data_IF_482422527318
#
_entry.id   IF_482422527318
#
_cell.length_a   1.000
_cell.length_b   1.000
_cell.length_c   1.000
_cell.angle_alpha   90.00
_cell.angle_beta   90.00
_cell.angle_gamma   90.00
#
_symmetry.space_group_name_H-M   'P 1'
#
loop_
_entity.id
_entity.type
_entity.pdbx_description
1 polymer ?
#
# COMPACT_ATOMS: atom_id res chain seq x y z
N UNK A 1 -21.57 -3.48 -12.91
CA UNK A 1 -20.81 -4.20 -11.36
C UNK A 1 -19.44 -2.76 -11.37
N UNK A 2 -19.78 -2.37 -10.10
CA UNK A 2 -18.81 -1.15 -9.79
C UNK A 2 -17.78 -1.50 -8.46
N UNK A 3 -16.82 -1.51 -9.21
CA UNK A 3 -15.81 -2.57 -8.01
C UNK A 3 -14.89 -1.48 -7.79
N UNK A 4 -15.10 -0.89 -6.43
CA UNK A 4 -14.64 -0.84 -5.31
C UNK A 4 -13.12 -0.11 -5.51
N UNK A 5 -12.95 1.16 -5.71
CA UNK A 5 -11.98 1.69 -4.77
C UNK A 5 -10.68 2.27 -5.49
N UNK A 6 -10.13 2.11 -6.26
CA UNK A 6 -8.81 2.96 -6.82
C UNK A 6 -8.86 4.19 -6.14
N UNK A 7 -8.53 4.94 -4.82
CA UNK A 7 -8.14 5.92 -4.85
C UNK A 7 -7.07 6.40 -5.25
N UNK A 8 -7.35 7.00 -6.25
CA UNK A 8 -6.32 8.00 -7.34
C UNK A 8 -5.83 9.33 -6.63
N UNK A 9 -5.19 9.28 -5.36
CA UNK A 9 -4.59 10.51 -4.94
C UNK A 9 -3.21 10.80 -5.86
N UNK A 10 -3.12 11.12 -6.89
CA UNK A 10 -1.84 11.55 -7.95
C UNK A 10 -1.32 12.79 -6.94
N UNK A 11 0.12 12.90 -6.74
CA UNK A 11 0.94 13.85 -6.14
C UNK A 11 1.95 14.00 -7.12
N UNK A 12 1.99 13.84 -7.87
CA UNK A 12 3.35 14.60 -9.02
C UNK A 12 4.69 15.35 -8.49
N UNK A 13 5.45 14.84 -8.38
CA UNK A 13 6.73 15.96 -9.02
C UNK A 13 8.10 14.83 -9.11
N UNK A 14 8.39 14.85 -10.25
CA UNK A 14 9.58 14.48 -10.85
C UNK A 14 9.65 12.61 -11.59
N UNK A 15 9.56 12.81 -12.85
CA UNK A 15 9.26 11.45 -13.37
C UNK A 15 7.73 10.63 -13.01
N UNK A 16 6.88 10.87 -14.05
CA UNK A 16 5.67 10.47 -13.14
C UNK A 16 5.60 8.73 -13.25
N UNK A 17 6.13 8.36 -12.26
CA UNK A 17 5.95 6.77 -11.73
C UNK A 17 4.59 7.42 -10.54
N UNK A 18 3.02 6.69 -11.54
CA UNK A 18 2.24 6.32 -10.96
C UNK A 18 2.31 4.97 -10.13
N UNK A 19 1.74 5.56 -8.36
CA UNK A 19 1.67 4.53 -7.61
C UNK A 19 0.77 4.44 -7.13
N UNK A 20 0.54 3.07 -7.72
CA UNK A 20 -1.02 2.05 -7.11
C UNK A 20 -0.37 1.88 -6.00
N UNK A 21 -1.93 1.44 -4.96
CA UNK A 21 -2.13 0.85 -3.58
C UNK A 21 -3.19 -0.33 -3.55
N UNK A 22 -2.45 -1.46 -2.55
CA UNK A 22 -3.63 -1.90 -2.33
C UNK A 22 -3.67 -2.35 -0.53
N UNK A 23 -4.56 -2.50 -0.39
CA UNK A 23 -4.91 -2.47 1.26
C UNK A 23 -4.98 -4.22 1.71
N UNK A 24 -4.34 -4.06 2.85
CA UNK A 24 -4.17 -6.18 2.98
C UNK A 24 -4.51 -5.68 4.81
N UNK A 25 -5.91 -5.52 4.96
CA UNK A 25 -6.22 -5.42 6.34
C UNK A 25 -6.00 -6.63 7.09
N UNK A 26 -5.66 -7.52 6.72
CA UNK A 26 -5.19 -8.78 7.79
C UNK A 26 -3.70 -8.66 8.33
N UNK A 27 -3.14 -7.63 7.68
CA UNK A 27 -1.75 -7.44 8.13
C UNK A 27 -2.12 -6.14 9.36
N UNK A 28 -1.78 -6.25 10.39
CA UNK A 28 -2.16 -5.13 11.42
C UNK A 28 -0.65 -4.22 11.57
N UNK A 29 -0.42 -3.28 10.80
CA UNK A 29 0.93 -2.36 11.31
C UNK A 29 1.23 -2.75 13.32
N UNK A 30 1.96 -2.51 13.86
CA UNK A 30 2.37 -1.40 14.86
C UNK A 30 2.62 0.45 15.54
N UNK A 31 1.23 0.58 15.54
CA UNK A 31 0.98 1.56 14.93
C UNK A 31 1.62 2.11 13.52
N UNK A 32 2.23 3.32 13.28
CA UNK A 32 2.95 3.67 12.23
C UNK A 32 4.32 2.51 11.65
N UNK A 33 4.53 2.20 12.11
CA UNK A 33 5.20 1.38 11.83
C UNK A 33 4.96 0.43 11.13
N UNK A 34 5.67 -0.56 9.58
CA UNK A 34 5.67 -1.30 8.41
C UNK A 34 6.44 -2.30 9.01
N UNK A 35 5.62 -3.84 9.43
CA UNK A 35 6.14 -4.82 9.95
C UNK A 35 6.95 -5.18 8.49
N UNK A 36 7.70 -6.04 8.96
CA UNK A 36 8.88 -6.17 7.71
C UNK A 36 7.87 -7.87 6.72
N UNK A 37 6.92 -8.11 7.15
CA UNK A 37 5.97 -9.28 6.59
C UNK A 37 5.03 -8.50 5.72
N UNK A 38 4.53 -7.28 5.83
CA UNK A 38 4.20 -6.39 5.45
C UNK A 38 4.96 -5.93 3.69
N UNK A 39 5.86 -5.50 3.74
CA UNK A 39 6.83 -5.36 2.68
C UNK A 39 7.33 -6.32 2.10
N UNK A 40 7.30 -7.50 2.70
CA UNK A 40 7.85 -9.04 1.71
C UNK A 40 6.77 -9.38 1.55
N UNK A 41 5.26 -9.21 1.99
CA UNK A 41 4.00 -9.30 1.24
C UNK A 41 4.28 -8.65 -0.16
N UNK A 42 3.99 -7.03 -0.06
CA UNK A 42 4.50 -6.46 -1.04
C UNK A 42 5.35 -6.76 -2.27
N UNK A 43 6.27 -7.14 -1.56
CA UNK A 43 7.69 -7.59 -3.20
C UNK A 43 7.29 -8.66 -3.67
N UNK A 44 6.23 -9.73 -2.97
CA UNK A 44 6.05 -10.56 -3.32
C UNK A 44 5.15 -10.80 -4.50
N UNK A 45 3.32 -9.75 -4.25
CA UNK A 45 2.70 -10.07 -5.16
C UNK A 45 2.58 -8.48 -6.46
N UNK A 46 3.58 -7.69 -5.78
CA UNK A 46 3.37 -6.81 -6.53
C UNK A 46 4.62 -6.36 -7.14
N UNK A 47 6.36 -7.09 -7.03
CA UNK A 47 7.20 -7.26 -7.53
C UNK A 47 8.11 -6.27 -6.73
N UNK A 48 9.40 -6.33 -6.89
CA UNK A 48 10.43 -5.87 -6.16
C UNK A 48 10.57 -4.51 -5.86
N UNK A 49 10.07 -3.73 -6.50
CA UNK A 49 9.44 -2.23 -6.90
C UNK A 49 8.77 -2.15 -5.92
N UNK A 50 7.69 -2.91 -5.34
CA UNK A 50 6.64 -2.41 -4.14
C UNK A 50 7.21 -2.49 -2.86
N UNK A 51 6.30 -1.45 -1.69
CA UNK A 51 6.92 -1.10 -0.60
C UNK A 51 5.67 -1.77 -0.01
N UNK A 52 5.35 -1.53 1.31
CA UNK A 52 4.69 -1.64 2.22
C UNK A 52 4.19 0.02 3.20
N UNK A 53 3.52 0.29 2.98
CA UNK A 53 2.80 1.01 4.25
C UNK A 53 2.04 1.26 5.03
N UNK A 54 1.50 2.04 5.84
CA UNK A 54 1.07 1.62 6.91
C UNK A 54 0.06 2.58 6.46
N UNK A 55 -1.36 2.50 6.56
CA UNK A 55 -2.42 3.80 6.43
C UNK A 55 -3.47 3.37 7.35
N UNK A 56 -4.11 4.35 7.95
CA UNK A 56 -4.79 4.19 8.70
C UNK A 56 -6.72 3.98 8.83
N UNK A 57 -7.10 3.15 9.26
CA UNK A 57 -8.30 2.54 8.91
C UNK A 57 -9.58 2.86 10.45
N UNK A 58 -10.43 2.43 10.44
CA UNK A 58 -11.15 2.71 12.27
C UNK A 58 -10.59 2.11 13.06
N UNK A 59 -10.30 0.69 12.52
CA UNK A 59 -9.38 -0.16 13.82
C UNK A 59 -8.27 0.07 13.96
N UNK A 60 -7.61 0.60 13.65
CA UNK A 60 -6.21 1.07 13.91
C UNK A 60 -5.28 1.25 12.18
N UNK A 61 -4.23 0.54 12.94
CA UNK A 61 -3.19 1.04 11.61
C UNK A 61 -2.91 -0.69 10.69
N UNK A 62 -3.24 -0.35 9.03
CA UNK A 62 -3.27 -1.25 8.31
C UNK A 62 -2.11 -1.34 7.64
N UNK A 63 -1.37 -2.44 7.00
CA UNK A 63 -0.69 -2.62 5.41
C UNK A 63 -1.19 -2.42 4.94
N UNK A 64 -0.97 -1.53 3.41
CA UNK A 64 -1.43 -0.94 2.07
C UNK A 64 0.00 -0.94 1.09
N UNK A 65 0.19 -1.92 0.66
CA UNK A 65 1.42 -2.13 -0.90
C UNK A 65 1.54 -0.83 -1.18
N UNK A 66 2.27 -0.04 -1.91
CA UNK A 66 2.82 0.58 -2.47
C UNK A 66 3.29 0.33 -3.81
N UNK A 67 3.02 0.31 -4.65
CA UNK A 67 3.96 -0.12 -6.12
C UNK A 67 3.73 1.03 -7.50
N UNK A 68 4.62 1.00 -8.65
CA UNK A 68 4.34 1.20 -9.87
C UNK A 68 3.51 0.48 -9.89
N UNK A 69 1.90 1.44 -10.68
CA UNK A 69 1.22 1.71 -11.53
C UNK A 69 2.34 1.45 -12.95
#
# INVERSE_FOLDING_TARGET
>A
MIDSSCLFNAVGTSADVYYCYQIHPEIKCDGQKVKPKCVALCKKTRGPKADGICVRDSQGFICACRYPC
#
